data_IF_584872009115
#
_entry.id   IF_584872009115
#
_cell.length_a   1.000
_cell.length_b   1.000
_cell.length_c   1.000
_cell.angle_alpha   90.00
_cell.angle_beta   90.00
_cell.angle_gamma   90.00
#
_symmetry.space_group_name_H-M   'P 1'
#
loop_
_entity.id
_entity.type
_entity.pdbx_description
1 polymer ?
#
# COMPACT_ATOMS: atom_id res chain seq x y z
N UNK A 1 -8.41 -8.75 7.92
CA UNK A 1 -7.68 -7.82 8.51
C UNK A 1 -8.22 -6.61 8.49
N UNK A 2 -7.18 -5.47 8.50
CA UNK A 2 -7.73 -3.83 8.89
C UNK A 2 -6.54 -3.11 8.37
N UNK A 3 -6.97 -1.98 7.75
CA UNK A 3 -6.12 -1.16 7.37
C UNK A 3 -6.42 0.32 8.50
N UNK A 4 -5.33 0.84 9.08
CA UNK A 4 -5.01 1.55 10.06
C UNK A 4 -3.66 2.51 9.45
N UNK A 5 -4.29 3.82 10.06
CA UNK A 5 -2.99 4.91 10.01
C UNK A 5 -2.92 5.16 8.55
N UNK A 6 -3.93 5.32 7.63
CA UNK A 6 -3.67 5.67 5.95
C UNK A 6 -3.20 7.02 6.06
N UNK A 7 -2.39 7.02 5.52
CA UNK A 7 -1.62 8.51 4.45
C UNK A 7 -2.13 8.66 2.87
N UNK A 8 -2.94 8.84 2.77
CA UNK A 8 -2.48 9.57 0.92
C UNK A 8 -2.03 10.64 0.39
N UNK A 9 -0.95 9.61 -0.78
CA UNK A 9 -0.22 10.74 -1.57
C UNK A 9 -0.99 11.68 -2.52
N UNK A 10 -1.14 12.84 -2.27
CA UNK A 10 -1.62 13.98 -3.27
C UNK A 10 -0.96 15.00 -3.08
N UNK A 11 -0.46 15.74 -5.05
CA UNK A 11 -0.36 14.68 -5.80
C UNK A 11 0.66 13.17 -5.50
N UNK A 12 -0.16 12.32 -6.45
CA UNK A 12 1.31 10.78 -6.35
C UNK A 12 2.47 11.09 -6.60
N UNK A 13 3.45 10.46 -6.11
CA UNK A 13 4.64 10.34 -5.54
C UNK A 13 5.15 9.65 -6.86
N UNK A 14 5.80 10.11 -7.79
CA UNK A 14 6.68 8.75 -8.78
C UNK A 14 7.99 8.79 -8.55
N UNK A 15 8.15 7.32 -8.19
CA UNK A 15 9.29 7.10 -8.40
C UNK A 15 10.12 6.88 -9.80
N UNK A 16 11.49 6.87 -9.76
CA UNK A 16 12.41 6.80 -11.10
C UNK A 16 12.55 5.61 -11.73
N UNK A 17 11.09 4.76 -11.50
CA UNK A 17 10.76 3.47 -12.77
C UNK A 17 9.54 3.91 -13.14
N UNK A 18 8.87 5.01 -12.87
CA UNK A 18 7.87 5.28 -13.39
C UNK A 18 6.35 4.52 -12.31
N UNK A 19 6.96 3.67 -11.53
CA UNK A 19 5.93 3.70 -10.33
C UNK A 19 4.92 4.27 -9.66
N UNK A 20 4.00 4.51 -9.23
CA UNK A 20 2.92 5.80 -8.97
C UNK A 20 2.80 5.52 -7.44
N UNK A 21 3.25 6.31 -6.53
CA UNK A 21 2.67 5.57 -4.83
C UNK A 21 1.69 6.74 -4.58
N UNK A 22 0.42 5.64 -4.03
CA UNK A 22 -0.76 5.94 -4.00
C UNK A 22 -1.07 6.42 -2.44
N UNK A 23 -0.58 5.50 -1.63
CA UNK A 23 -0.62 5.83 0.04
C UNK A 23 0.32 4.93 0.96
N UNK A 24 0.28 5.25 2.06
CA UNK A 24 1.24 4.76 3.07
C UNK A 24 0.02 4.33 4.13
N UNK A 25 0.39 2.70 4.84
CA UNK A 25 -0.53 2.59 5.38
C UNK A 25 0.22 1.71 6.64
N UNK A 26 -0.88 0.84 7.81
CA UNK A 26 -0.52 0.09 8.36
C UNK A 26 -1.76 -1.75 8.09
N UNK A 27 -1.30 -2.52 8.27
CA UNK A 27 -2.02 -3.43 8.11
C UNK A 27 -1.96 -4.09 9.58
N UNK A 28 -3.21 -4.09 9.66
CA UNK A 28 -3.23 -5.14 11.34
C UNK A 28 -3.85 -7.04 11.04
N UNK A 29 -3.51 -7.36 10.59
CA UNK A 29 -3.81 -8.83 10.50
C UNK A 29 -3.60 -10.09 11.97
N UNK A 30 -4.76 -10.16 12.62
CA UNK A 30 -4.72 -11.21 13.59
C UNK A 30 -3.94 -11.03 14.56
N UNK A 31 -4.01 -9.42 15.15
CA UNK A 31 -3.16 -8.83 15.99
C UNK A 31 -1.42 -8.79 15.60
N UNK A 32 -1.12 -8.99 14.49
CA UNK A 32 0.05 -8.36 13.91
C UNK A 32 -0.07 -7.53 13.00
N UNK A 33 0.58 -6.29 14.03
CA UNK A 33 0.81 -5.22 12.96
C UNK A 33 1.94 -4.96 11.92
N UNK A 34 1.53 -4.59 11.02
CA UNK A 34 2.70 -4.29 9.78
C UNK A 34 2.40 -2.98 9.47
N UNK A 35 3.75 -2.14 9.67
CA UNK A 35 4.10 -1.00 9.43
C UNK A 35 4.66 -0.54 7.90
N UNK A 36 4.14 0.40 7.43
CA UNK A 36 4.90 1.18 6.27
C UNK A 36 4.58 0.06 5.23
N UNK A 37 3.34 -0.08 4.85
CA UNK A 37 3.21 -0.76 3.72
C UNK A 37 2.46 0.64 2.83
N UNK A 38 3.39 -0.32 1.60
CA UNK A 38 3.01 0.96 0.53
C UNK A 38 2.08 0.26 -0.45
N UNK A 39 0.89 1.03 -1.27
CA UNK A 39 0.22 1.05 -2.34
C UNK A 39 0.89 2.09 -3.20
N UNK A 40 0.64 1.20 -4.52
CA UNK A 40 1.41 2.00 -5.77
C UNK A 40 0.91 1.53 -7.03
N UNK A 41 1.04 1.81 -7.90
CA UNK A 41 0.42 1.54 -9.01
C UNK A 41 1.45 1.29 -9.92
N UNK A 42 1.92 0.60 -10.70
CA UNK A 42 2.63 0.48 -12.28
C UNK A 42 2.56 0.95 -12.88
N UNK A 43 3.48 1.47 -14.08
CA UNK A 43 2.86 1.82 -15.25
C UNK A 43 2.29 1.24 -16.26
N UNK A 44 2.02 0.10 -16.17
CA UNK A 44 0.84 -0.40 -16.79
C UNK A 44 -0.69 -0.11 -16.29
N UNK A 45 -0.64 -0.18 -15.30
CA UNK A 45 -2.16 0.40 -14.04
C UNK A 45 -2.23 -0.73 -12.91
N UNK A 46 -1.16 -1.94 -12.87
CA UNK A 46 -1.47 -2.24 -11.82
C UNK A 46 -0.92 -1.95 -10.25
N UNK A 47 -1.78 -2.53 -9.48
CA UNK A 47 -2.12 -1.87 -8.06
C UNK A 47 -0.46 -2.97 -7.49
N UNK A 48 -0.07 -2.61 -6.77
CA UNK A 48 1.48 -2.97 -6.13
C UNK A 48 1.37 -2.81 -4.49
N UNK A 49 1.28 -3.69 -3.89
CA UNK A 49 1.15 -4.19 -2.21
C UNK A 49 2.93 -3.81 -1.82
N UNK A 50 3.67 -3.14 -1.10
CA UNK A 50 5.14 -3.26 -0.69
C UNK A 50 4.99 -3.43 0.24
N UNK A 51 6.16 -4.04 1.50
CA UNK A 51 6.94 -3.63 2.59
C UNK A 51 7.94 -3.10 2.76
N UNK A 52 8.14 -2.17 3.69
CA UNK A 52 9.95 -1.13 3.65
C UNK A 52 10.65 -2.65 3.46
N UNK A 53 11.95 -2.46 2.89
CA UNK A 53 12.78 -3.12 2.88
C UNK A 53 13.87 -2.82 4.48
N UNK A 54 13.93 -3.07 4.85
CA UNK A 54 15.82 -3.19 5.92
C UNK A 54 16.55 -2.30 5.10
N UNK A 55 17.72 -1.59 5.12
CA UNK A 55 18.47 -0.62 4.46
C UNK A 55 19.87 -1.46 4.59
N UNK A 56 19.61 -2.78 5.55
CA UNK A 56 20.68 -3.49 5.37
C UNK A 56 20.69 -4.84 4.89
N UNK A 57 19.28 -5.20 4.60
CA UNK A 57 18.92 -6.34 4.28
C UNK A 57 17.97 -6.69 3.44
N UNK A 58 18.11 -6.95 2.03
CA UNK A 58 17.21 -7.27 0.72
C UNK A 58 15.98 -7.50 0.52
N UNK A 59 16.10 -8.44 2.02
CA UNK A 59 14.45 -8.88 1.92
C UNK A 59 13.68 -7.91 2.75
N UNK A 60 12.33 -8.16 1.87
CA UNK A 60 10.79 -7.31 2.31
C UNK A 60 10.85 -7.70 4.49
N UNK A 61 10.07 -6.71 4.92
CA UNK A 61 9.65 -7.13 6.00
C UNK A 61 8.88 -8.31 6.61
N UNK A 62 7.69 -8.14 5.38
CA UNK A 62 7.29 -9.37 4.95
C UNK A 62 6.68 -9.73 3.53
N UNK A 63 6.42 -10.77 3.27
CA UNK A 63 6.13 -11.21 2.16
C UNK A 63 4.52 -12.02 2.25
N UNK A 64 4.24 -11.16 1.33
CA UNK A 64 2.52 -11.58 0.97
C UNK A 64 2.39 -12.98 -0.57
N UNK A 65 1.39 -13.79 -0.34
CA UNK A 65 1.04 -14.39 -1.37
C UNK A 65 0.51 -13.43 -2.61
N UNK A 66 0.37 -13.66 -3.92
CA UNK A 66 -0.09 -12.57 -5.15
C UNK A 66 -1.60 -12.66 -4.55
N UNK A 67 -2.32 -13.36 -4.05
CA UNK A 67 -3.97 -13.36 -3.79
C UNK A 67 -4.02 -11.96 -2.66
N UNK A 68 -3.29 -12.47 -1.41
CA UNK A 68 -3.08 -11.54 -0.91
C UNK A 68 -3.13 -10.02 -0.65
N UNK A 69 -1.72 -9.95 -1.40
CA UNK A 69 -1.36 -8.48 -2.12
C UNK A 69 -2.43 -8.07 -2.65
N UNK A 70 -3.63 -8.79 -3.78
CA UNK A 70 -4.46 -8.23 -4.69
C UNK A 70 -5.55 -7.66 -3.43
N UNK A 71 -5.69 -8.46 -2.77
CA UNK A 71 -6.81 -8.30 -1.78
C UNK A 71 -6.90 -7.19 -0.72
N UNK A 72 -5.39 -6.99 -0.33
CA UNK A 72 -4.99 -5.46 0.63
C UNK A 72 -4.76 -4.44 -0.63
N UNK A 73 -4.56 -4.62 -1.69
CA UNK A 73 -4.59 -3.49 -2.74
C UNK A 73 -5.93 -2.99 -2.77
N UNK A 74 -6.66 -3.81 -3.30
CA UNK A 74 -8.38 -3.77 -3.37
C UNK A 74 -8.79 -2.42 -1.88
N UNK A 75 -8.51 -3.44 -1.19
CA UNK A 75 -9.25 -3.13 0.21
C UNK A 75 -9.02 -1.43 0.51
N UNK A 76 -7.15 -1.34 -0.08
CA UNK A 76 -6.74 0.36 0.43
C UNK A 76 -7.20 1.23 -0.53
N UNK A 77 -6.87 0.67 -2.02
CA UNK A 77 -8.17 1.59 -2.93
C UNK A 77 -9.31 2.20 -2.73
N UNK A 78 -10.14 0.87 -1.88
CA UNK A 78 -11.72 1.53 -1.94
C UNK A 78 -11.80 1.94 -0.71
N UNK A 79 -10.80 2.53 0.61
CA UNK A 79 -10.37 3.14 1.35
C UNK A 79 -10.12 4.63 0.89
N UNK A 80 -9.21 4.56 -0.08
CA UNK A 80 -9.13 5.91 -0.32
C UNK A 80 -10.00 6.26 -1.30
N UNK A 81 -10.99 5.63 -2.07
CA UNK A 81 -12.45 6.16 -2.45
C UNK A 81 -12.94 6.67 -2.09
N UNK A 82 -13.43 5.84 -1.04
CA UNK A 82 -14.61 6.05 -0.05
C UNK A 82 -14.47 7.53 1.06
N UNK A 83 -12.65 8.00 1.21
CA UNK A 83 -12.63 9.10 1.87
C UNK A 83 -12.55 10.44 1.11
N UNK A 84 -12.11 9.90 -0.58
CA UNK A 84 -12.59 11.19 -1.25
C UNK A 84 -14.19 11.47 -1.41
N UNK A 85 -14.67 10.49 -1.58
CA UNK A 85 -16.30 10.69 -1.96
C UNK A 85 -16.80 11.34 -0.25
N UNK A 86 -16.44 11.11 0.49
CA UNK A 86 -17.09 11.84 1.78
C UNK A 86 -16.33 13.36 2.02
N UNK A 87 -14.96 13.72 1.85
CA UNK A 87 -15.00 14.76 1.50
C UNK A 87 -14.97 16.03 0.44
N UNK A 88 -15.98 15.70 -0.83
CA UNK A 88 -16.57 15.50 -2.06
C UNK A 88 -17.52 16.84 -1.50
#
# INVERSE_FOLDING_TARGET
MRIENLAVFTPSRLTKGGIELLASFTLNAHGIRLRDLTLARAGNGELLVWSARRNRDPEPIATFTQETRREIAIMVQEHITGAQRVAA
#
